data_IF_994854492290
#
_entry.id   IF_994854492290
#
_cell.length_a   1.000
_cell.length_b   1.000
_cell.length_c   1.000
_cell.angle_alpha   90.00
_cell.angle_beta   90.00
_cell.angle_gamma   90.00
#
_symmetry.space_group_name_H-M   'P 1'
#
loop_
_entity.id
_entity.type
_entity.pdbx_description
1 polymer ?
#
# COMPACT_ATOMS: atom_id res chain seq x y z
N UNK A 1 -54.55 31.69 13.79
CA UNK A 1 -55.11 30.61 14.04
C UNK A 1 -53.91 29.50 13.02
N UNK A 2 -52.95 29.48 13.88
CA UNK A 2 -51.71 28.58 13.09
C UNK A 2 -52.07 27.11 13.62
N UNK A 3 -52.04 26.15 13.21
CA UNK A 3 -52.39 24.89 13.63
C UNK A 3 -50.83 24.30 14.13
N UNK A 4 -50.66 23.93 14.81
CA UNK A 4 -49.27 23.12 15.87
C UNK A 4 -48.43 22.31 15.00
N UNK A 5 -47.98 21.39 14.32
CA UNK A 5 -47.23 20.49 13.50
C UNK A 5 -46.52 19.83 14.34
N UNK A 6 -47.04 18.63 14.46
CA UNK A 6 -46.96 16.98 14.99
C UNK A 6 -45.13 17.42 15.53
N UNK A 7 -44.69 16.87 16.42
CA UNK A 7 -43.50 16.88 16.54
C UNK A 7 -42.93 15.25 16.45
N UNK A 8 -42.53 14.75 15.44
CA UNK A 8 -41.94 13.51 15.24
C UNK A 8 -41.49 13.09 16.55
N UNK A 9 -41.49 11.70 16.45
CA UNK A 9 -40.67 11.03 17.53
C UNK A 9 -39.35 10.95 17.97
N UNK A 10 -38.93 11.69 19.05
CA UNK A 10 -38.06 11.73 19.48
C UNK A 10 -36.71 10.63 19.35
N UNK A 11 -35.45 10.40 19.48
CA UNK A 11 -34.48 9.35 19.05
C UNK A 11 -34.95 8.39 20.07
N UNK A 12 -35.33 7.32 19.42
CA UNK A 12 -35.77 6.14 19.92
C UNK A 12 -34.07 5.50 20.97
N UNK A 13 -33.92 5.61 22.22
CA UNK A 13 -33.15 5.44 23.19
C UNK A 13 -33.42 3.69 23.02
N UNK A 14 -32.43 2.88 22.62
CA UNK A 14 -31.67 1.62 22.70
C UNK A 14 -32.54 0.39 21.41
N UNK A 15 -32.71 1.07 20.21
CA UNK A 15 -32.98 0.33 19.50
C UNK A 15 -31.91 -1.08 19.03
N UNK A 16 -32.29 -2.15 19.55
CA UNK A 16 -31.40 -3.08 19.10
C UNK A 16 -30.87 -3.10 17.78
N UNK A 17 -29.96 -4.06 17.35
CA UNK A 17 -29.40 -3.65 15.75
C UNK A 17 -29.93 -4.44 15.01
N UNK A 18 -30.39 -4.60 14.02
CA UNK A 18 -31.72 -5.32 13.33
C UNK A 18 -30.65 -6.39 12.78
N UNK A 19 -31.67 -7.70 12.91
CA UNK A 19 -31.23 -9.06 13.11
C UNK A 19 -30.47 -9.07 11.83
N UNK A 20 -29.22 -9.96 11.96
CA UNK A 20 -28.29 -10.14 10.94
C UNK A 20 -29.33 -11.25 10.29
N UNK A 21 -29.45 -11.17 8.79
CA UNK A 21 -29.88 -12.52 8.20
C UNK A 21 -29.10 -13.76 8.35
N UNK A 22 -29.73 -14.75 8.88
CA UNK A 22 -29.35 -15.92 9.14
C UNK A 22 -29.07 -16.74 8.07
N UNK A 23 -28.91 -16.39 6.71
CA UNK A 23 -27.86 -16.62 5.28
C UNK A 23 -26.44 -16.09 4.89
N UNK A 24 -26.68 -14.94 5.86
CA UNK A 24 -25.42 -13.67 5.87
C UNK A 24 -24.16 -14.54 6.29
N UNK A 25 -23.00 -15.09 5.31
CA UNK A 25 -21.79 -15.36 5.61
C UNK A 25 -21.23 -14.89 7.29
N UNK A 26 -20.66 -16.07 7.79
CA UNK A 26 -20.56 -16.47 9.10
C UNK A 26 -19.61 -15.03 9.57
N UNK A 27 -18.39 -15.02 9.01
CA UNK A 27 -17.60 -14.13 9.03
C UNK A 27 -18.86 -12.28 9.41
N UNK A 28 -19.74 -12.35 8.74
CA UNK A 28 -20.54 -11.14 8.70
C UNK A 28 -21.66 -11.00 10.13
N UNK A 29 -21.96 -12.32 10.32
CA UNK A 29 -22.67 -12.33 11.54
C UNK A 29 -22.38 -12.65 12.34
N UNK A 30 -20.56 -12.81 12.21
CA UNK A 30 -20.04 -12.84 13.91
C UNK A 30 -19.40 -11.71 14.30
N UNK A 31 -19.29 -10.35 13.06
CA UNK A 31 -19.34 -9.05 13.22
C UNK A 31 -19.62 -8.46 14.71
N UNK A 32 -18.41 -8.20 15.42
CA UNK A 32 -18.29 -7.89 16.99
C UNK A 32 -19.55 -6.08 16.79
N UNK A 33 -20.31 -6.18 17.79
CA UNK A 33 -21.67 -5.25 17.66
C UNK A 33 -21.03 -4.42 19.20
N UNK A 34 -20.40 -4.84 19.53
CA UNK A 34 -19.61 -3.94 21.34
C UNK A 34 -18.16 -3.85 21.77
N UNK A 35 -17.74 -3.26 22.22
CA UNK A 35 -16.05 -2.89 22.11
C UNK A 35 -15.58 -4.05 23.02
N UNK A 36 -16.47 -4.83 23.78
CA UNK A 36 -15.81 -6.03 24.33
C UNK A 36 -15.70 -7.44 23.69
N UNK A 37 -16.71 -6.91 22.74
CA UNK A 37 -16.69 -8.20 21.66
C UNK A 37 -15.09 -8.45 20.95
N UNK A 38 -14.51 -7.36 20.59
CA UNK A 38 -12.99 -6.79 19.60
C UNK A 38 -12.24 -7.97 20.29
N UNK A 39 -11.66 -8.79 19.66
CA UNK A 39 -10.94 -9.63 20.13
C UNK A 39 -9.44 -9.33 19.67
N UNK A 40 -7.98 -9.40 20.37
CA UNK A 40 -6.85 -8.01 20.38
C UNK A 40 -6.83 -6.72 20.20
N UNK A 41 -6.24 -6.34 19.59
CA UNK A 41 -5.98 -4.86 19.55
C UNK A 41 -6.02 -3.96 21.06
N UNK A 42 -5.72 -4.63 21.79
CA UNK A 42 -5.05 -4.25 23.22
C UNK A 42 -4.51 -3.14 23.42
N UNK A 43 -3.51 -2.78 22.29
CA UNK A 43 -2.25 -1.82 22.76
C UNK A 43 -3.08 -0.73 22.17
N UNK A 44 -4.44 -0.65 21.24
CA UNK A 44 -4.97 0.85 20.83
C UNK A 44 -6.64 0.76 22.09
N UNK A 45 -6.56 -0.25 22.36
CA UNK A 45 -8.06 -0.25 23.13
C UNK A 45 -8.05 0.03 24.59
N UNK A 46 -6.66 0.10 25.17
CA UNK A 46 -6.57 0.56 26.36
C UNK A 46 -7.25 1.45 27.15
N UNK A 47 -7.51 1.65 27.92
CA UNK A 47 -8.36 2.39 28.91
C UNK A 47 -7.85 3.95 28.99
N UNK A 48 -9.02 4.97 28.38
CA UNK A 48 -8.15 5.89 27.86
C UNK A 48 -7.50 6.65 26.85
N UNK A 49 -7.20 5.59 25.83
CA UNK A 49 -6.34 5.55 25.22
C UNK A 49 -7.39 6.47 23.93
N UNK A 50 -7.04 7.59 22.99
CA UNK A 50 -7.55 8.35 21.66
C UNK A 50 -8.47 7.24 21.45
N UNK A 51 -8.62 6.22 20.64
CA UNK A 51 -9.06 5.00 19.43
C UNK A 51 -10.22 5.11 20.52
N UNK A 52 -10.23 4.14 21.69
CA UNK A 52 -10.77 4.02 22.81
C UNK A 52 -12.09 4.64 22.80
N UNK A 53 -11.56 6.21 23.10
CA UNK A 53 -12.50 7.83 23.41
C UNK A 53 -13.11 7.39 22.32
N UNK A 54 -12.94 7.37 20.66
CA UNK A 54 -13.73 7.58 19.96
C UNK A 54 -14.56 6.30 19.45
N UNK A 55 -14.06 5.26 19.92
CA UNK A 55 -15.22 4.29 19.45
C UNK A 55 -15.99 4.72 21.19
N UNK A 56 -16.10 4.89 22.27
CA UNK A 56 -16.92 5.21 23.19
C UNK A 56 -17.60 6.48 22.99
N UNK A 57 -17.85 7.27 21.66
CA UNK A 57 -18.56 8.20 21.65
C UNK A 57 -17.88 9.60 22.08
N UNK A 58 -16.62 9.65 22.47
CA UNK A 58 -16.14 10.73 23.38
C UNK A 58 -15.22 11.56 22.63
N UNK A 59 -14.40 11.23 21.31
CA UNK A 59 -14.02 11.91 20.63
C UNK A 59 -14.32 12.64 19.49
N UNK A 60 -13.37 12.82 18.66
CA UNK A 60 -13.61 14.23 17.41
C UNK A 60 -13.26 14.11 16.63
N UNK A 61 -11.93 13.21 16.78
CA UNK A 61 -10.89 13.25 15.97
C UNK A 61 -10.65 12.12 14.62
N UNK A 62 -10.80 12.54 13.66
CA UNK A 62 -10.38 11.68 12.57
C UNK A 62 -9.66 10.42 12.77
N UNK A 63 -9.62 9.18 11.71
CA UNK A 63 -8.65 7.99 12.24
C UNK A 63 -8.80 7.29 11.10
N UNK A 64 -7.26 7.22 10.96
CA UNK A 64 -6.79 6.70 9.62
C UNK A 64 -6.67 4.80 10.34
N UNK A 65 -7.14 4.02 10.11
CA UNK A 65 -6.69 2.57 10.65
C UNK A 65 -6.26 1.56 9.67
N UNK A 66 -5.07 1.51 9.56
CA UNK A 66 -4.02 0.46 8.87
C UNK A 66 -3.62 -0.88 9.50
N UNK A 67 -3.68 -1.79 8.43
CA UNK A 67 -2.88 -2.81 9.13
C UNK A 67 -3.73 -4.46 8.17
N UNK A 68 -3.03 -5.22 8.49
CA UNK A 68 -3.50 -6.56 7.72
C UNK A 68 -5.30 -6.43 7.21
N UNK A 69 -5.52 -7.54 6.43
CA UNK A 69 -6.88 -7.54 6.04
C UNK A 69 -7.42 -8.62 7.82
N UNK A 70 -8.76 -8.84 7.79
CA UNK A 70 -9.35 -9.66 8.88
C UNK A 70 -9.14 -8.86 10.71
N UNK A 71 -8.27 -7.91 10.21
CA UNK A 71 -8.17 -7.05 12.07
C UNK A 71 -9.13 -6.51 12.41
N UNK A 72 -10.10 -5.92 11.75
CA UNK A 72 -11.44 -5.72 11.95
C UNK A 72 -11.28 -3.52 12.34
N UNK A 73 -10.70 -3.63 10.76
CA UNK A 73 -11.51 -1.67 11.00
C UNK A 73 -11.94 -1.56 10.27
N UNK A 74 -13.23 -2.52 9.46
CA UNK A 74 -14.46 -2.01 9.31
C UNK A 74 -15.23 -2.28 10.59
N UNK A 75 -14.96 -2.98 11.21
CA UNK A 75 -15.44 -2.92 12.73
C UNK A 75 -15.75 -2.19 13.41
N UNK A 76 -14.18 -2.14 14.03
CA UNK A 76 -13.82 -0.53 14.11
C UNK A 76 -14.67 0.64 14.03
N UNK A 77 -14.82 1.11 12.30
CA UNK A 77 -15.51 2.06 11.74
C UNK A 77 -17.41 2.08 12.39
N UNK A 78 -17.81 0.88 12.22
CA UNK A 78 -18.80 0.71 12.67
C UNK A 78 -19.57 1.14 14.22
N UNK A 79 -18.25 0.54 14.89
CA UNK A 79 -18.72 0.51 16.51
C UNK A 79 -18.61 2.48 16.26
N UNK A 80 -17.24 3.46 16.22
CA UNK A 80 -17.92 4.57 16.11
C UNK A 80 -18.96 4.96 15.75
N UNK A 81 -19.55 4.63 14.91
CA UNK A 81 -20.84 5.12 14.52
C UNK A 81 -21.87 4.76 15.47
N UNK A 82 -21.90 3.48 15.85
CA UNK A 82 -22.98 3.02 16.51
C UNK A 82 -22.95 3.73 17.64
N UNK A 83 -21.63 3.42 18.57
CA UNK A 83 -21.42 4.50 20.07
C UNK A 83 -21.78 5.66 20.03
N UNK A 84 -21.13 6.44 18.75
CA UNK A 84 -21.76 8.38 19.03
C UNK A 84 -22.96 8.90 18.36
N UNK A 85 -23.38 7.82 18.07
CA UNK A 85 -25.30 7.91 17.71
C UNK A 85 -25.41 8.89 16.78
N UNK A 86 -23.69 8.85 15.70
CA UNK A 86 -23.66 9.79 14.35
C UNK A 86 -24.25 8.51 13.18
N UNK A 87 -24.37 9.39 12.04
CA UNK A 87 -24.94 9.08 10.93
C UNK A 87 -24.03 8.43 10.31
N UNK A 88 -24.00 6.90 9.91
CA UNK A 88 -22.80 6.71 9.16
C UNK A 88 -22.72 6.06 7.41
N UNK A 89 -22.14 6.56 6.87
CA UNK A 89 -22.00 6.92 6.14
C UNK A 89 -20.80 5.92 5.21
N UNK A 90 -20.58 4.77 4.38
CA UNK A 90 -19.56 4.31 3.93
C UNK A 90 -19.55 4.65 2.34
N UNK A 91 -18.06 4.42 1.77
CA UNK A 91 -17.79 4.40 0.62
C UNK A 91 -16.29 3.44 0.48
N UNK A 92 -16.73 3.05 -0.82
CA UNK A 92 -15.78 2.02 -1.41
C UNK A 92 -14.89 2.81 -2.19
N UNK A 93 -13.34 2.85 -1.88
CA UNK A 93 -12.48 4.02 -2.87
C UNK A 93 -12.02 2.84 -4.15
N UNK A 94 -12.93 1.69 -4.38
CA UNK A 94 -12.84 1.25 -5.48
C UNK A 94 -13.97 1.31 -6.51
N UNK A 95 -15.29 2.41 -5.85
CA UNK A 95 -16.29 2.49 -6.77
C UNK A 95 -16.49 4.01 -6.77
N UNK A 96 -16.20 4.51 -5.79
CA UNK A 96 -16.83 5.95 -5.56
C UNK A 96 -15.82 7.23 -6.09
N UNK A 97 -16.29 7.67 -7.29
CA UNK A 97 -15.35 9.10 -7.93
C UNK A 97 -15.62 10.42 -6.68
N UNK A 98 -15.26 11.27 -7.59
CA UNK A 98 -15.15 12.49 -6.62
C UNK A 98 -16.53 13.16 -6.59
N UNK A 99 -17.28 13.11 -7.71
CA UNK A 99 -18.79 13.53 -7.34
C UNK A 99 -19.45 13.07 -6.37
N UNK A 100 -19.28 11.16 -5.86
CA UNK A 100 -19.65 10.85 -4.59
C UNK A 100 -19.20 11.60 -3.11
N UNK A 101 -17.98 11.14 -3.48
CA UNK A 101 -17.59 12.66 -1.90
C UNK A 101 -18.05 14.05 -1.98
N UNK A 102 -18.13 14.32 -2.67
CA UNK A 102 -18.83 15.51 -2.83
C UNK A 102 -20.63 15.63 -1.87
N UNK A 103 -21.10 14.40 -3.11
CA UNK A 103 -22.20 14.38 -2.86
C UNK A 103 -22.90 14.23 -0.93
N UNK A 104 -21.60 13.03 -0.70
CA UNK A 104 -21.46 12.77 0.18
C UNK A 104 -21.37 13.78 1.22
N UNK A 105 -20.47 14.83 1.11
CA UNK A 105 -20.41 15.79 2.21
C UNK A 105 -21.57 16.90 1.92
N UNK A 106 -21.95 17.21 1.18
CA UNK A 106 -23.37 18.00 0.57
C UNK A 106 -24.47 17.54 1.74
N UNK A 107 -24.35 16.55 1.71
CA UNK A 107 -25.53 15.88 2.45
C UNK A 107 -25.27 15.86 4.11
N UNK A 108 -24.31 15.28 4.51
CA UNK A 108 -23.63 16.03 5.97
C UNK A 108 -23.66 17.07 6.74
N UNK A 109 -23.54 18.21 5.88
CA UNK A 109 -23.70 19.22 5.77
C UNK A 109 -24.86 19.90 6.38
N UNK A 110 -25.83 19.49 5.39
CA UNK A 110 -27.62 19.28 5.46
C UNK A 110 -28.13 18.70 6.91
N UNK A 111 -27.24 17.58 6.83
CA UNK A 111 -27.72 16.90 8.41
C UNK A 111 -27.01 17.62 9.82
N UNK A 112 -25.67 18.43 9.50
CA UNK A 112 -24.92 19.00 10.85
C UNK A 112 -25.66 20.41 11.15
N UNK A 113 -26.45 20.83 9.99
CA UNK A 113 -27.62 22.19 10.34
C UNK A 113 -28.85 21.92 10.99
N UNK A 114 -29.40 20.45 10.99
CA UNK A 114 -29.93 19.91 11.73
C UNK A 114 -29.59 18.94 12.95
N UNK A 115 -28.59 19.12 13.51
CA UNK A 115 -28.06 18.74 14.62
C UNK A 115 -27.38 17.31 14.82
N UNK A 116 -27.22 16.81 13.31
CA UNK A 116 -26.74 15.36 13.27
C UNK A 116 -25.49 15.68 13.00
N UNK A 117 -24.70 14.95 13.22
CA UNK A 117 -23.13 14.84 12.68
C UNK A 117 -23.10 13.19 11.90
N UNK A 118 -22.21 12.88 11.08
CA UNK A 118 -21.93 12.31 10.28
C UNK A 118 -20.67 11.70 10.30
N UNK A 119 -20.15 10.28 10.68
CA UNK A 119 -19.20 9.24 10.25
C UNK A 119 -19.21 8.89 8.59
N UNK A 120 -18.23 9.47 7.85
CA UNK A 120 -17.95 9.01 6.62
C UNK A 120 -16.37 7.75 7.07
N UNK A 121 -16.89 6.51 6.69
CA UNK A 121 -15.82 5.90 6.71
C UNK A 121 -16.16 5.43 4.74
N UNK A 122 -14.28 5.57 5.00
CA UNK A 122 -14.18 5.12 3.20
C UNK A 122 -13.17 3.60 3.42
N UNK A 123 -13.31 2.49 3.14
CA UNK A 123 -12.64 1.80 2.80
C UNK A 123 -11.51 1.99 1.92
N UNK A 124 -10.63 0.87 2.24
CA UNK A 124 -8.91 0.94 0.95
C UNK A 124 -8.74 2.70 0.37
N UNK A 125 -8.50 3.57 1.48
CA UNK A 125 -8.45 5.14 1.33
C UNK A 125 -7.48 5.11 0.26
N UNK A 126 -6.54 4.20 0.22
CA UNK A 126 -5.10 4.62 -0.77
C UNK A 126 -5.47 4.62 -2.73
N UNK A 127 -6.54 3.82 -2.56
CA UNK A 127 -7.04 3.63 -3.82
C UNK A 127 -7.56 5.26 -4.28
N UNK A 128 -7.80 6.45 -3.13
CA UNK A 128 -8.74 7.50 -3.83
C UNK A 128 -7.20 8.20 -4.41
N UNK A 129 -7.56 8.58 -5.28
CA UNK A 129 -6.39 9.78 -6.18
C UNK A 129 -6.40 10.86 -5.46
N UNK A 130 -5.20 11.70 -5.27
CA UNK A 130 -5.07 13.32 -4.59
C UNK A 130 -6.47 14.17 -4.92
N UNK A 131 -6.52 13.99 -5.90
CA UNK A 131 -8.41 15.03 -6.09
C UNK A 131 -9.70 14.89 -5.31
N UNK A 132 -9.39 13.21 -4.90
CA UNK A 132 -10.70 12.63 -4.02
C UNK A 132 -10.07 13.03 -2.64
N UNK A 133 -8.79 12.68 -2.12
CA UNK A 133 -8.32 13.28 -0.85
C UNK A 133 -8.87 14.63 -0.45
N UNK A 134 -7.86 15.04 -1.66
CA UNK A 134 -8.13 16.79 -1.03
C UNK A 134 -9.75 17.31 -1.06
N UNK A 135 -10.74 16.62 -1.54
CA UNK A 135 -12.32 16.86 -1.68
C UNK A 135 -12.35 16.41 -0.20
N UNK A 136 -11.52 15.65 0.28
CA UNK A 136 -12.33 15.34 2.48
C UNK A 136 -11.66 16.25 2.83
N UNK A 137 -10.67 17.15 2.68
CA UNK A 137 -9.42 18.06 3.58
C UNK A 137 -10.75 19.04 4.23
N UNK A 138 -11.57 19.70 3.08
CA UNK A 138 -12.00 20.56 4.12
C UNK A 138 -13.27 20.05 4.87
N UNK A 139 -13.90 18.95 4.16
CA UNK A 139 -14.72 18.96 5.21
C UNK A 139 -14.52 18.17 6.68
N UNK A 140 -13.07 17.43 6.58
CA UNK A 140 -12.46 16.99 8.14
C UNK A 140 -12.48 18.48 8.73
N UNK A 141 -11.63 19.47 8.08
CA UNK A 141 -10.74 20.25 8.54
C UNK A 141 -12.21 21.68 9.63
N UNK A 142 -13.81 21.54 8.87
CA UNK A 142 -14.72 22.09 9.27
C UNK A 142 -15.56 21.07 10.18
N UNK A 143 -15.01 19.98 10.86
CA UNK A 143 -16.03 18.68 11.62
C UNK A 143 -17.29 18.69 10.77
N UNK A 144 -17.35 18.87 9.65
CA UNK A 144 -18.59 18.38 8.75
C UNK A 144 -18.81 17.00 8.80
N UNK A 145 -17.36 16.35 8.56
CA UNK A 145 -17.54 14.60 8.55
C UNK A 145 -16.74 14.44 9.94
N UNK A 146 -17.00 13.15 10.75
CA UNK A 146 -15.76 12.62 11.51
C UNK A 146 -15.33 11.40 10.27
N UNK A 147 -13.83 11.46 9.96
CA UNK A 147 -13.75 10.70 8.82
C UNK A 147 -12.91 9.78 9.14
N UNK A 148 -13.44 8.40 9.09
CA UNK A 148 -12.70 7.02 9.51
C UNK A 148 -12.36 6.36 8.50
N UNK A 149 -10.80 6.50 8.22
CA UNK A 149 -10.45 5.74 7.11
C UNK A 149 -9.50 4.62 7.32
N UNK A 150 -9.92 3.48 6.48
CA UNK A 150 -8.89 2.16 6.33
C UNK A 150 -8.31 2.23 5.38
N UNK A 151 -7.09 1.54 5.39
CA UNK A 151 -5.97 0.51 4.48
C UNK A 151 -5.43 -0.24 4.80
N UNK A 152 -5.50 -0.65 3.84
CA UNK A 152 -4.02 -2.06 4.13
C UNK A 152 -2.20 -1.76 3.99
N UNK A 153 -2.34 -0.88 3.20
CA UNK A 153 -1.14 0.09 3.06
C UNK A 153 -0.91 0.48 4.28
N UNK A 154 0.68 1.27 4.63
CA UNK A 154 0.95 2.27 4.95
C UNK A 154 0.78 3.77 4.95
N UNK A 155 -0.12 4.43 5.80
CA UNK A 155 -1.16 5.58 4.98
C UNK A 155 0.45 6.62 5.14
N UNK A 156 1.45 7.34 5.37
CA UNK A 156 2.72 7.83 5.19
C UNK A 156 2.84 7.73 3.83
N UNK A 157 2.78 6.73 2.81
CA UNK A 157 3.06 6.84 1.40
C UNK A 157 1.36 7.08 0.53
N UNK A 158 0.38 6.35 1.28
CA UNK A 158 -0.47 6.45 0.16
C UNK A 158 -1.53 7.93 0.52
N UNK A 159 -1.61 7.92 2.00
CA UNK A 159 -2.51 9.30 2.08
C UNK A 159 -1.76 10.75 2.09
N UNK A 160 -2.35 11.61 1.72
CA UNK A 160 -1.89 13.35 1.47
C UNK A 160 -1.40 13.46 3.63
N UNK A 161 -0.61 14.30 3.15
CA UNK A 161 -0.26 14.91 4.41
C UNK A 161 -0.85 15.73 5.19
N UNK A 162 -2.02 17.02 4.43
CA UNK A 162 -2.99 17.65 5.56
C UNK A 162 -3.82 16.21 5.80
N UNK A 163 -4.00 15.44 5.35
CA UNK A 163 -4.81 14.11 5.91
C UNK A 163 -4.57 13.85 7.55
N UNK A 164 -3.27 13.49 7.07
CA UNK A 164 -2.49 12.50 7.85
C UNK A 164 -2.03 13.72 9.74
N UNK A 165 -2.14 14.96 8.98
CA UNK A 165 -1.89 15.38 10.10
C UNK A 165 -3.03 16.06 11.00
N UNK A 166 -4.35 15.83 10.16
CA UNK A 166 -5.91 16.26 11.64
C UNK A 166 -6.46 14.94 11.77
N UNK A 167 -5.30 13.51 11.70
CA UNK A 167 -6.29 11.75 11.45
C UNK A 167 -5.57 11.24 13.12
N UNK A 168 -5.80 10.79 13.51
CA UNK A 168 -5.48 9.44 14.82
C UNK A 168 -5.06 8.41 13.54
N UNK A 169 -3.45 8.22 14.07
CA UNK A 169 -2.69 7.12 13.20
C UNK A 169 -2.92 5.48 13.68
N UNK A 170 -4.04 4.75 13.44
CA UNK A 170 -3.92 3.56 14.37
C UNK A 170 -3.41 2.23 13.73
N UNK A 171 -2.35 1.85 13.78
CA UNK A 171 -1.75 0.57 13.35
C UNK A 171 -2.82 -0.67 13.84
N UNK A 172 -3.07 -1.81 13.73
CA UNK A 172 -4.25 -2.93 13.88
C UNK A 172 -3.08 -3.90 13.03
N UNK A 173 -3.20 -4.86 14.07
CA UNK A 173 -2.19 -5.82 14.08
C UNK A 173 -3.13 -7.45 14.09
N UNK A 174 -2.52 -8.34 13.29
CA UNK A 174 -3.05 -9.62 12.86
C UNK A 174 -3.38 -10.41 14.64
N UNK A 175 -4.43 -11.21 14.86
CA UNK A 175 -4.60 -12.18 15.94
C UNK A 175 -3.34 -12.88 16.28
N UNK A 176 -3.32 -12.79 17.18
CA UNK A 176 -2.45 -13.84 18.04
C UNK A 176 -3.35 -15.11 17.75
N UNK A 177 -2.42 -16.40 17.69
CA UNK A 177 -2.88 -17.70 18.26
C UNK A 177 -4.46 -17.68 19.07
N UNK A 178 -4.02 -17.25 19.85
CA UNK A 178 -5.21 -16.93 20.83
C UNK A 178 -6.47 -16.59 20.80
N UNK A 179 -6.22 -15.60 20.35
CA UNK A 179 -7.48 -14.75 19.45
C UNK A 179 -8.34 -15.51 18.77
N UNK A 180 -7.96 -16.02 17.28
CA UNK A 180 -8.17 -16.71 16.53
C UNK A 180 -9.00 -17.58 17.38
N UNK A 181 -8.23 -18.33 18.06
CA UNK A 181 -8.94 -20.04 18.43
C UNK A 181 -10.30 -19.43 19.42
N UNK A 182 -10.01 -18.02 20.13
CA UNK A 182 -11.25 -17.06 20.75
C UNK A 182 -12.63 -17.00 19.77
N UNK A 183 -12.19 -16.35 18.92
CA UNK A 183 -13.28 -15.97 17.58
C UNK A 183 -13.78 -17.45 17.05
N UNK A 184 -13.28 -18.48 16.98
CA UNK A 184 -13.82 -19.40 16.07
C UNK A 184 -14.29 -19.78 17.35
N UNK A 185 -14.54 -20.51 19.11
CA UNK A 185 -14.99 -20.88 20.16
C UNK A 185 -16.30 -20.01 19.85
N UNK A 186 -16.24 -18.72 19.79
CA UNK A 186 -17.50 -17.47 20.13
C UNK A 186 -18.27 -18.36 18.88
N UNK A 187 -18.04 -18.37 17.69
CA UNK A 187 -18.73 -18.41 16.12
C UNK A 187 -19.45 -19.76 16.47
N UNK A 188 -19.10 -20.63 17.23
CA UNK A 188 -19.21 -22.46 17.62
C UNK A 188 -20.69 -21.90 19.23
N UNK A 189 -20.29 -21.01 19.80
CA UNK A 189 -21.37 -20.90 20.83
C UNK A 189 -22.33 -19.81 20.77
N UNK A 190 -22.01 -18.98 19.90
CA UNK A 190 -23.16 -17.92 19.96
C UNK A 190 -24.64 -18.42 18.58
N UNK A 191 -25.43 -17.41 19.42
CA UNK A 191 -26.75 -17.73 18.52
C UNK A 191 -26.39 -17.00 17.17
N UNK A 192 -25.71 -16.05 16.98
CA UNK A 192 -25.54 -15.49 15.29
C UNK A 192 -24.41 -16.37 14.48
N UNK A 193 -24.05 -17.19 15.41
CA UNK A 193 -23.18 -18.70 14.64
C UNK A 193 -23.32 -20.00 14.54
N UNK A 194 -23.49 -21.20 15.16
CA UNK A 194 -23.79 -22.21 15.27
C UNK A 194 -24.90 -22.70 16.60
N UNK A 195 -25.22 -21.65 17.80
CA UNK A 195 -25.89 -21.78 18.90
C UNK A 195 -25.27 -22.60 19.44
N UNK A 196 -23.92 -23.61 19.43
CA UNK A 196 -23.66 -24.78 19.80
C UNK A 196 -24.09 -26.21 19.07
N UNK A 197 -24.76 -25.91 17.85
CA UNK A 197 -25.41 -27.47 17.43
C UNK A 197 -23.76 -27.69 16.44
N UNK A 198 -22.84 -27.05 16.67
CA UNK A 198 -21.20 -27.45 15.84
C UNK A 198 -20.51 -27.71 16.53
N UNK A 199 -20.09 -29.17 16.92
CA UNK A 199 -18.66 -29.45 17.29
C UNK A 199 -17.29 -29.19 16.48
N UNK A 200 -16.59 -28.61 16.86
CA UNK A 200 -14.88 -28.33 16.47
C UNK A 200 -14.00 -29.01 17.61
N UNK A 201 -12.94 -29.93 17.00
CA UNK A 201 -12.16 -30.68 17.23
C UNK A 201 -10.86 -29.80 17.86
N UNK A 202 -9.81 -29.75 18.65
CA UNK A 202 -8.71 -28.87 19.15
C UNK A 202 -7.95 -29.22 17.99
N UNK A 203 -8.13 -30.35 17.56
CA UNK A 203 -6.93 -30.12 16.41
C UNK A 203 -7.80 -29.64 15.18
N UNK A 204 -8.81 -29.49 14.48
CA UNK A 204 -9.42 -28.54 13.35
C UNK A 204 -9.49 -27.37 14.08
N UNK A 205 -9.59 -26.46 15.27
CA UNK A 205 -8.71 -25.47 15.96
C UNK A 205 -7.66 -24.85 15.38
N UNK A 206 -6.87 -26.01 16.05
CA UNK A 206 -5.68 -25.52 15.66
C UNK A 206 -5.24 -25.38 14.06
N UNK A 207 -5.69 -25.89 13.16
CA UNK A 207 -5.45 -26.10 11.88
C UNK A 207 -6.15 -24.88 10.77
N UNK A 208 -7.22 -24.70 11.28
CA UNK A 208 -8.07 -22.97 11.26
C UNK A 208 -7.65 -21.95 12.00
N UNK A 209 -6.53 -22.12 12.69
CA UNK A 209 -5.55 -21.36 13.16
C UNK A 209 -4.38 -20.62 12.35
N UNK A 210 -3.64 -22.15 11.97
CA UNK A 210 -2.93 -22.06 11.40
C UNK A 210 -2.62 -21.85 10.01
N UNK A 211 -4.14 -21.60 9.07
CA UNK A 211 -4.62 -21.43 7.96
C UNK A 211 -4.79 -19.74 7.99
N UNK A 212 -5.55 -19.49 8.71
CA UNK A 212 -6.08 -18.04 8.90
C UNK A 212 -4.56 -17.42 9.12
N UNK A 213 -3.84 -17.11 9.28
CA UNK A 213 -2.23 -16.35 9.32
C UNK A 213 -3.01 -15.13 10.37
N UNK A 214 -3.84 -15.18 11.31
CA UNK A 214 -3.97 -14.14 12.20
C UNK A 214 -5.10 -13.38 11.59
N UNK A 215 -6.02 -13.85 10.60
CA UNK A 215 -7.27 -12.81 10.09
C UNK A 215 -8.28 -13.52 10.55
N UNK A 216 -9.12 -12.86 11.69
CA UNK A 216 -10.46 -13.64 11.59
C UNK A 216 -11.88 -13.52 10.54
N UNK A 217 -11.40 -12.80 9.83
CA UNK A 217 -12.45 -12.85 9.14
C UNK A 217 -12.11 -14.13 8.12
N UNK A 218 -10.94 -14.80 7.76
CA UNK A 218 -10.71 -15.63 6.82
C UNK A 218 -10.70 -17.06 7.61
N UNK A 219 -10.75 -16.84 9.36
CA UNK A 219 -10.92 -18.19 10.16
C UNK A 219 -12.29 -18.76 10.13
N UNK A 220 -12.99 -17.44 10.00
CA UNK A 220 -14.31 -17.86 10.14
C UNK A 220 -15.18 -18.38 9.04
N UNK A 221 -14.42 -17.98 7.53
CA UNK A 221 -14.59 -18.98 6.21
C UNK A 221 -13.95 -20.14 6.03
N UNK A 222 -13.36 -20.15 6.62
CA UNK A 222 -12.88 -21.62 6.96
C UNK A 222 -13.53 -22.08 7.60
N UNK A 223 -14.05 -21.82 8.77
CA UNK A 223 -14.91 -22.91 9.62
C UNK A 223 -16.56 -23.08 8.88
N UNK A 224 -16.81 -22.33 8.51
CA UNK A 224 -18.49 -21.87 8.11
C UNK A 224 -18.11 -23.06 6.56
N UNK A 225 -16.86 -22.87 5.99
CA UNK A 225 -16.56 -24.38 4.49
C UNK A 225 -16.41 -25.71 5.47
N UNK A 226 -15.75 -25.67 6.42
CA UNK A 226 -15.37 -26.80 7.03
C UNK A 226 -17.03 -27.64 7.49
N UNK A 227 -17.65 -26.56 8.09
CA UNK A 227 -18.83 -27.22 8.56
C UNK A 227 -19.94 -27.28 7.48
N UNK A 228 -19.91 -26.76 6.55
CA UNK A 228 -20.36 -26.99 5.46
C UNK A 228 -19.98 -28.22 4.77
N UNK A 229 -18.80 -28.78 5.08
CA UNK A 229 -18.23 -30.61 4.72
C UNK A 229 -18.53 -31.41 5.42
N UNK A 230 -18.61 -31.10 7.08
CA UNK A 230 -18.73 -32.02 8.00
C UNK A 230 -20.40 -32.91 7.94
N UNK A 231 -19.52 -34.22 8.41
CA UNK A 231 -20.74 -35.20 8.99
C UNK A 231 -21.20 -35.17 10.08
N UNK A 232 -22.66 -35.48 10.65
CA UNK A 232 -22.47 -35.35 12.03
C UNK A 232 -22.26 -34.09 12.89
N UNK A 233 -22.60 -32.80 12.11
CA UNK A 233 -21.73 -31.38 12.67
C UNK A 233 -20.53 -31.30 13.53
N UNK A 234 -19.95 -32.25 13.22
CA UNK A 234 -18.60 -32.24 13.79
C UNK A 234 -17.38 -31.89 12.77
N UNK A 235 -17.18 -30.89 13.04
CA UNK A 235 -15.98 -30.40 12.00
C UNK A 235 -14.21 -31.24 12.84
N UNK A 236 -13.89 -31.57 11.38
CA UNK A 236 -12.35 -32.44 11.96
C UNK A 236 -10.96 -31.91 10.83
N UNK A 237 -10.00 -32.19 11.39
CA UNK A 237 -8.82 -31.72 10.74
C UNK A 237 -9.35 -32.32 9.04
N UNK A 238 -9.82 -33.11 8.91
CA UNK A 238 -10.29 -33.72 7.30
C UNK A 238 -11.51 -33.18 6.94
N UNK A 239 -11.79 -32.30 7.62
CA UNK A 239 -13.37 -31.76 7.16
C UNK A 239 -12.53 -30.51 6.66
N UNK A 240 -11.43 -29.46 7.01
CA UNK A 240 -10.67 -28.68 7.21
C UNK A 240 -9.86 -28.68 5.86
N UNK A 241 -9.27 -29.80 5.36
CA UNK A 241 -8.33 -29.88 4.58
C UNK A 241 -9.80 -30.22 3.48
N UNK A 242 -10.72 -30.95 3.36
CA UNK A 242 -11.47 -30.84 2.16
C UNK A 242 -12.19 -29.59 2.06
N UNK A 243 -13.06 -28.21 2.72
CA UNK A 243 -12.86 -27.52 2.19
C UNK A 243 -11.71 -26.28 2.01
N UNK A 244 -10.97 -26.94 1.95
CA UNK A 244 -9.72 -26.26 0.95
C UNK A 244 -9.36 -26.22 -0.32
N UNK A 245 -9.55 -27.56 -0.42
CA UNK A 245 -9.37 -27.99 -2.27
C UNK A 245 -10.11 -27.84 -3.16
N UNK A 246 -11.93 -27.18 -2.23
CA UNK A 246 -13.05 -26.59 -2.69
C UNK A 246 -12.88 -25.02 -2.57
N UNK A 247 -12.22 -24.84 -2.17
CA UNK A 247 -12.06 -22.95 -2.26
C UNK A 247 -10.66 -22.68 -3.07
N UNK A 248 -10.96 -21.69 -4.25
CA UNK A 248 -9.43 -21.72 -4.88
C UNK A 248 -8.91 -20.55 -3.61
N UNK A 249 -7.64 -20.52 -2.94
CA UNK A 249 -6.51 -20.08 -2.22
C UNK A 249 -6.23 -18.88 -2.67
N UNK A 250 -7.49 -17.69 -2.26
CA UNK A 250 -7.31 -16.40 -2.75
C UNK A 250 -6.24 -16.22 -1.95
N UNK A 251 -5.15 -15.34 -1.71
CA UNK A 251 -3.69 -15.35 -1.88
C UNK A 251 -4.27 -13.53 -1.52
N UNK A 252 -4.86 -12.95 0.16
CA UNK A 252 -4.57 -11.90 0.07
C UNK A 252 -3.78 -10.66 -0.67
N UNK A 253 -3.81 -10.46 -1.50
CA UNK A 253 -3.55 -8.81 -2.57
C UNK A 253 -2.61 -8.02 -1.89
N UNK A 254 -3.51 -7.82 -0.84
CA UNK A 254 -3.04 -6.12 0.14
C UNK A 254 -2.46 -6.79 1.31
N UNK A 255 -1.92 -7.60 2.11
CA UNK A 255 -1.40 -8.18 3.29
C UNK A 255 -0.26 -8.16 3.58
N UNK A 256 0.05 -8.21 4.69
CA UNK A 256 1.93 -7.66 5.27
C UNK A 256 2.55 -8.85 4.38
N UNK A 257 2.00 -10.49 4.01
CA UNK A 257 2.33 -11.38 3.25
C UNK A 257 2.75 -11.12 2.32
N UNK A 258 1.54 -10.26 1.29
CA UNK A 258 2.38 -9.73 -0.37
C UNK A 258 3.49 -8.72 -0.17
N UNK A 259 3.64 -8.03 1.13
CA UNK A 259 4.58 -7.02 1.52
C UNK A 259 6.31 -7.93 1.15
N UNK A 260 5.66 -8.98 2.73
CA UNK A 260 7.31 -10.05 2.74
C UNK A 260 7.45 -10.36 1.29
N UNK A 261 6.59 -11.21 1.02
CA UNK A 261 6.83 -12.09 -0.13
C UNK A 261 7.84 -11.25 -1.55
N UNK A 262 7.26 -10.06 -1.28
CA UNK A 262 7.86 -9.13 -2.73
C UNK A 262 9.01 -8.66 -1.67
N UNK A 263 9.45 -7.79 -0.81
CA UNK A 263 10.64 -7.76 -0.01
C UNK A 263 11.63 -9.28 -0.37
N UNK A 264 11.17 -10.44 -0.01
CA UNK A 264 12.17 -11.71 0.03
C UNK A 264 12.94 -11.96 -1.66
N UNK A 265 11.43 -12.05 -2.55
CA UNK A 265 11.86 -11.69 -4.03
C UNK A 265 12.91 -10.53 -4.48
N UNK A 266 12.46 -9.48 -3.82
CA UNK A 266 13.74 -8.80 -4.21
C UNK A 266 15.05 -9.09 -3.35
N UNK A 267 15.05 -9.00 -2.01
CA UNK A 267 16.35 -9.02 -1.63
C UNK A 267 16.93 -10.84 -1.68
N UNK A 268 16.21 -11.58 -2.57
CA UNK A 268 17.15 -12.81 -2.95
C UNK A 268 17.78 -12.71 -4.52
N UNK A 269 17.17 -11.83 -5.05
CA UNK A 269 17.88 -11.07 -6.30
C UNK A 269 19.26 -10.35 -5.99
N UNK A 270 18.62 -9.47 -5.25
CA UNK A 270 19.75 -8.72 -4.98
C UNK A 270 20.95 -9.29 -3.75
N UNK A 271 20.93 -10.51 -3.53
CA UNK A 271 21.73 -11.44 -2.90
C UNK A 271 21.89 -12.30 -3.57
N UNK A 272 21.41 -11.77 -5.30
CA UNK A 272 21.99 -13.23 -6.41
C UNK A 272 21.82 -14.63 -6.12
N UNK A 273 20.99 -15.06 -5.25
CA UNK A 273 19.91 -16.24 -5.17
C UNK A 273 18.90 -16.39 -5.95
N UNK A 274 19.12 -17.21 -7.15
CA UNK A 274 18.25 -17.35 -8.48
C UNK A 274 17.66 -18.21 -8.28
N UNK A 275 17.52 -19.55 -7.22
CA UNK A 275 16.35 -20.07 -7.04
C UNK A 275 15.26 -19.54 -6.05
N UNK A 276 16.48 -19.43 -4.79
CA UNK A 276 15.14 -18.27 -4.01
C UNK A 276 14.43 -17.05 -4.67
N UNK A 277 14.87 -16.12 -5.40
CA UNK A 277 13.97 -15.56 -6.19
C UNK A 277 12.95 -16.45 -7.10
N UNK A 278 13.02 -17.40 -7.79
CA UNK A 278 11.99 -18.08 -8.45
C UNK A 278 11.05 -18.78 -7.18
N UNK A 279 11.36 -19.18 -6.67
CA UNK A 279 10.65 -19.31 -5.78
C UNK A 279 9.58 -18.63 -5.08
N UNK A 280 10.06 -17.11 -5.30
CA UNK A 280 9.15 -16.38 -4.38
C UNK A 280 8.38 -15.60 -5.34
N UNK A 281 9.43 -15.41 -6.86
CA UNK A 281 7.86 -15.27 -8.26
C UNK A 281 7.34 -16.25 -8.15
N UNK A 282 7.55 -17.42 -7.94
CA UNK A 282 6.45 -18.69 -8.46
C UNK A 282 5.23 -18.58 -7.03
N UNK A 283 5.57 -18.06 -5.90
CA UNK A 283 4.14 -17.88 -4.73
C UNK A 283 3.79 -16.86 -5.14
N UNK A 284 4.18 -15.53 -5.61
CA UNK A 284 3.15 -14.36 -6.11
C UNK A 284 2.57 -14.99 -7.44
N UNK A 285 3.05 -15.33 -8.27
CA UNK A 285 2.04 -16.12 -9.57
C UNK A 285 0.92 -16.70 -8.93
N UNK A 286 1.02 -17.87 -8.29
CA UNK A 286 0.64 -19.20 -8.07
C UNK A 286 -0.57 -18.27 -6.73
N UNK A 287 -0.41 -17.45 -6.36
CA UNK A 287 -1.08 -16.50 -5.55
C UNK A 287 -1.83 -15.43 -6.20
N UNK A 288 -1.67 -15.50 -7.54
CA UNK A 288 -2.32 -14.57 -8.17
C UNK A 288 -2.09 -13.27 -8.68
N UNK A 289 -1.03 -12.79 -8.06
CA UNK A 289 -0.19 -11.20 -8.02
C UNK A 289 -0.60 -10.69 -9.58
N UNK A 290 -1.03 -9.75 -9.40
CA UNK A 290 -0.82 -8.80 -10.68
C UNK A 290 0.77 -8.75 -11.19
N UNK A 291 0.94 -9.41 -12.90
CA UNK A 291 2.22 -9.98 -12.97
C UNK A 291 2.99 -8.62 -13.49
N UNK A 292 1.90 -7.14 -13.79
CA UNK A 292 2.42 -5.91 -14.21
C UNK A 292 3.20 -5.33 -12.69
N UNK A 293 2.64 -5.75 -11.87
CA UNK A 293 3.13 -5.36 -10.38
C UNK A 293 4.65 -6.11 -10.79
N UNK A 294 4.86 -7.64 -10.69
CA UNK A 294 6.08 -8.09 -10.70
C UNK A 294 6.87 -7.33 -11.69
N UNK A 295 6.73 -7.06 -12.72
CA UNK A 295 7.59 -6.35 -13.92
C UNK A 295 7.91 -5.41 -13.60
N UNK A 296 7.02 -3.98 -12.92
CA UNK A 296 7.77 -3.04 -12.59
C UNK A 296 8.57 -3.17 -11.53
N UNK A 297 8.69 -4.32 -10.39
CA UNK A 297 9.74 -4.49 -9.44
C UNK A 297 10.95 -4.52 -10.19
N UNK A 298 10.74 -5.56 -11.23
CA UNK A 298 12.24 -5.93 -11.56
C UNK A 298 12.59 -4.91 -12.58
N UNK A 299 12.09 -3.91 -13.31
CA UNK A 299 12.17 -3.27 -13.54
C UNK A 299 12.92 -1.84 -12.94
N UNK A 300 12.68 -1.46 -11.64
CA UNK A 300 13.08 -0.95 -10.87
C UNK A 300 14.32 -1.20 -10.25
N UNK A 301 14.33 -2.28 -9.74
CA UNK A 301 15.13 -2.95 -9.37
C UNK A 301 16.55 -3.43 -10.73
N UNK A 302 16.21 -3.52 -11.71
CA UNK A 302 17.50 -3.86 -12.86
C UNK A 302 18.50 -2.61 -13.14
N UNK A 303 17.42 -0.80 -12.29
CA UNK A 303 18.45 0.50 -12.49
C UNK A 303 18.83 0.61 -10.83
N UNK A 304 18.55 0.16 -10.04
CA UNK A 304 18.53 0.21 -8.50
C UNK A 304 19.91 -0.34 -8.26
N UNK A 305 19.82 -2.10 -8.26
CA UNK A 305 20.80 -2.69 -7.68
C UNK A 305 21.71 -3.45 -8.66
N UNK A 306 21.77 -2.86 -10.04
CA UNK A 306 22.52 -3.96 -10.85
C UNK A 306 23.13 -2.06 -12.15
N UNK A 307 21.99 -1.02 -12.49
CA UNK A 307 22.53 -0.31 -12.75
C UNK A 307 23.49 -0.46 -14.22
N UNK A 308 24.92 0.14 -14.06
CA UNK A 308 25.91 0.03 -15.19
C UNK A 308 26.97 -1.36 -14.98
N UNK A 309 26.41 -2.01 -14.06
CA UNK A 309 27.33 -3.32 -13.97
C UNK A 309 26.76 -4.03 -14.58
N UNK A 310 25.63 -4.19 -15.02
CA UNK A 310 25.28 -5.03 -16.08
C UNK A 310 24.32 -3.90 -16.84
N UNK A 311 24.29 -3.36 -17.73
CA UNK A 311 23.40 -2.18 -18.73
C UNK A 311 22.26 -3.04 -19.95
N UNK A 312 22.45 -4.53 -19.64
CA UNK A 312 21.57 -5.56 -20.29
C UNK A 312 20.60 -5.65 -19.14
N UNK A 313 20.52 -5.58 -17.93
CA UNK A 313 19.44 -5.68 -17.26
C UNK A 313 18.18 -4.88 -17.05
N UNK A 314 18.22 -4.08 -17.21
CA UNK A 314 17.31 -3.21 -17.82
C UNK A 314 16.61 -3.22 -19.11
N UNK A 315 17.22 -3.27 -19.92
CA UNK A 315 16.28 -4.14 -21.04
C UNK A 315 16.31 -5.56 -20.88
N UNK A 316 16.46 -6.78 -20.13
CA UNK A 316 15.83 -8.15 -19.52
C UNK A 316 14.20 -7.41 -19.61
N UNK A 317 14.81 -6.73 -18.21
CA UNK A 317 13.25 -6.47 -17.31
C UNK A 317 12.10 -5.72 -18.30
N UNK A 318 12.72 -4.69 -19.10
CA UNK A 318 11.56 -4.21 -19.62
C UNK A 318 11.20 -5.04 -21.22
N UNK A 319 11.92 -5.55 -21.24
CA UNK A 319 11.05 -6.52 -22.00
C UNK A 319 10.33 -7.85 -21.79
N UNK A 320 11.01 -7.81 -20.31
CA UNK A 320 9.76 -8.81 -19.73
C UNK A 320 8.54 -8.23 -19.48
N UNK A 321 8.28 -6.66 -19.09
CA UNK A 321 7.53 -6.01 -18.80
C UNK A 321 6.76 -5.50 -20.23
N UNK A 322 6.83 -5.81 -21.58
CA UNK A 322 6.47 -6.11 -22.73
C UNK A 322 5.84 -7.55 -23.31
N UNK A 323 6.26 -8.47 -22.62
CA UNK A 323 5.60 -9.37 -22.97
C UNK A 323 4.52 -9.61 -21.77
N UNK A 324 4.55 -9.27 -20.29
CA UNK A 324 3.37 -9.31 -19.40
C UNK A 324 2.09 -8.54 -20.53
N UNK A 325 2.23 -7.51 -20.78
CA UNK A 325 1.00 -6.72 -21.37
C UNK A 325 0.98 -7.11 -22.79
N UNK A 326 1.75 -7.92 -23.31
CA UNK A 326 1.19 -7.86 -24.96
C UNK A 326 0.28 -9.62 -24.93
N UNK A 327 0.93 -10.77 -24.07
CA UNK A 327 0.81 -11.85 -24.25
C UNK A 327 -0.30 -12.25 -22.81
N UNK A 328 0.54 -11.51 -21.19
CA UNK A 328 -0.25 -12.09 -20.05
C UNK A 328 0.18 -13.76 -19.62
N UNK A 329 -0.52 -13.80 -18.74
CA UNK A 329 -0.70 -15.50 -18.18
C UNK A 329 -1.28 -16.84 -19.05
N UNK A 330 -0.68 -17.51 -18.98
CA UNK A 330 -0.07 -18.38 -18.38
C UNK A 330 1.35 -17.88 -18.90
N UNK A 331 2.06 -17.23 -20.33
CA UNK A 331 2.82 -17.43 -20.74
C UNK A 331 4.05 -16.60 -20.39
N UNK A 332 3.06 -15.20 -20.10
CA UNK A 332 4.27 -14.23 -19.71
C UNK A 332 5.12 -14.64 -18.22
N UNK A 333 4.74 -15.57 -17.90
CA UNK A 333 5.39 -16.12 -16.40
C UNK A 333 6.79 -16.95 -17.06
N UNK A 334 7.16 -17.15 -18.41
CA UNK A 334 8.47 -17.50 -18.85
C UNK A 334 9.34 -16.26 -18.86
N UNK A 335 8.64 -15.09 -19.40
CA UNK A 335 9.32 -14.05 -19.94
C UNK A 335 10.02 -13.18 -18.13
N UNK A 336 8.87 -13.20 -17.09
CA UNK A 336 9.20 -12.84 -15.86
C UNK A 336 10.01 -13.72 -15.02
N UNK A 337 10.60 -15.11 -15.67
CA UNK A 337 11.57 -15.97 -14.77
C UNK A 337 12.76 -15.97 -15.87
N UNK A 338 12.60 -15.99 -16.66
CA UNK A 338 14.25 -14.85 -17.37
C UNK A 338 14.67 -13.79 -16.91
N UNK A 339 13.92 -12.97 -16.74
CA UNK A 339 14.37 -11.26 -15.97
C UNK A 339 14.71 -11.81 -14.77
N UNK A 340 14.21 -12.77 -13.99
CA UNK A 340 14.42 -12.61 -12.54
C UNK A 340 15.99 -13.58 -12.82
N UNK A 341 15.97 -14.12 -13.38
CA UNK A 341 17.40 -15.17 -13.11
C UNK A 341 18.36 -14.30 -13.68
N UNK A 342 18.72 -13.50 -14.58
CA UNK A 342 19.16 -12.54 -15.59
C UNK A 342 19.84 -11.25 -14.33
N UNK A 343 18.30 -10.81 -13.57
CA UNK A 343 18.70 -10.10 -12.58
C UNK A 343 19.80 -10.42 -11.36
N UNK A 344 19.20 -11.49 -11.10
CA UNK A 344 19.53 -12.11 -10.03
C UNK A 344 21.15 -12.48 -10.01
N UNK A 345 21.82 -13.60 -11.57
CA UNK A 345 23.06 -13.73 -11.51
C UNK A 345 23.47 -12.41 -11.94
N UNK A 346 23.09 -11.22 -12.46
CA UNK A 346 23.96 -10.45 -12.97
C UNK A 346 24.79 -9.27 -11.87
N UNK A 347 26.11 -8.88 -11.98
CA UNK A 347 26.55 -8.23 -10.95
C UNK A 347 25.82 -6.92 -10.61
N UNK A 348 26.24 -6.78 -9.34
CA UNK A 348 25.44 -5.77 -8.20
C UNK A 348 26.01 -4.57 -8.04
N UNK A 349 25.29 -2.82 -8.20
CA UNK A 349 26.31 -2.21 -8.19
C UNK A 349 24.79 -0.77 -8.14
N UNK A 350 24.66 -0.14 -6.64
CA UNK A 350 23.87 1.06 -6.36
C UNK A 350 24.56 2.07 -6.49
N UNK A 351 25.57 2.30 -7.75
CA UNK A 351 26.02 3.74 -7.48
C UNK A 351 25.20 4.32 -8.70
N UNK A 352 23.85 3.90 -9.47
CA UNK A 352 23.10 4.83 -10.32
C UNK A 352 21.99 5.74 -9.05
N UNK A 353 21.31 4.93 -8.33
CA UNK A 353 20.74 5.32 -7.16
C UNK A 353 21.59 6.35 -6.51
N UNK A 354 22.83 6.10 -6.20
CA UNK A 354 23.31 6.74 -5.32
C UNK A 354 23.90 8.00 -5.31
N UNK A 355 23.94 8.16 -7.17
CA UNK A 355 24.55 9.59 -7.83
C UNK A 355 23.25 10.36 -8.10
N UNK A 356 22.38 9.92 -8.06
CA UNK A 356 20.78 10.74 -8.80
C UNK A 356 20.18 11.28 -7.04
N UNK A 357 20.60 10.43 -6.18
CA UNK A 357 19.89 10.83 -4.80
C UNK A 357 20.83 11.80 -4.27
N UNK A 358 22.23 11.30 -4.42
CA UNK A 358 23.17 12.82 -3.99
C UNK A 358 23.18 14.17 -4.86
N UNK A 359 22.58 14.13 -5.89
CA UNK A 359 22.35 15.20 -6.84
C UNK A 359 21.40 15.84 -6.78
N UNK A 360 20.34 15.03 -6.39
CA UNK A 360 18.83 15.61 -5.75
C UNK A 360 18.96 16.09 -4.10
N UNK A 361 19.90 15.86 -3.75
CA UNK A 361 20.25 16.07 -2.04
C UNK A 361 20.94 17.47 -2.53
N UNK A 362 21.99 17.68 -3.41
CA UNK A 362 22.52 19.05 -3.32
C UNK A 362 21.75 20.25 -3.94
N UNK A 363 20.47 20.10 -5.03
CA UNK A 363 19.40 20.61 -5.90
C UNK A 363 18.79 20.70 -4.32
N UNK A 364 18.27 20.31 -3.63
CA UNK A 364 17.19 20.50 -2.82
C UNK A 364 18.07 21.36 -1.24
N UNK A 365 19.20 21.36 -1.11
CA UNK A 365 19.98 21.99 -0.44
C UNK A 365 20.68 23.41 -0.94
N UNK A 366 19.82 24.01 -2.32
CA UNK A 366 19.92 25.10 -2.75
C UNK A 366 21.36 25.00 -3.27
N UNK A 367 21.87 23.73 -3.41
CA UNK A 367 22.60 23.75 -4.85
C UNK A 367 22.64 23.83 -5.91
N UNK A 368 22.06 24.67 -6.53
CA UNK A 368 21.19 25.08 -7.76
C UNK A 368 22.31 25.79 -8.50
N UNK A 369 22.99 26.84 -8.69
CA UNK A 369 23.90 27.69 -9.14
C UNK A 369 23.27 28.13 -10.34
N UNK A 370 23.92 29.04 -10.78
CA UNK A 370 23.32 29.70 -12.19
C UNK A 370 24.34 28.53 -13.30
N UNK A 371 23.24 28.21 -14.74
CA UNK A 371 23.85 27.62 -16.07
C UNK A 371 24.82 28.65 -16.59
N UNK A 372 25.54 27.92 -16.67
CA UNK A 372 27.00 28.70 -17.32
C UNK A 372 26.62 29.46 -18.58
N UNK A 373 26.91 30.01 -19.09
CA UNK A 373 26.18 31.42 -19.70
C UNK A 373 26.38 30.66 -21.64
N UNK A 374 27.48 30.05 -21.41
CA UNK A 374 27.85 29.34 -22.79
C UNK A 374 27.11 28.11 -22.92
N UNK A 375 26.43 27.41 -22.00
CA UNK A 375 25.33 26.53 -22.14
C UNK A 375 24.25 26.83 -22.37
N UNK A 376 23.36 28.47 -22.28
CA UNK A 376 22.42 28.48 -21.98
C UNK A 376 21.88 28.71 -23.80
N UNK A 377 20.73 28.64 -23.96
CA UNK A 377 20.40 28.67 -25.45
C UNK A 377 20.23 29.51 -26.24
N UNK A 378 21.00 29.64 -27.11
CA UNK A 378 21.67 30.94 -28.19
C UNK A 378 20.41 31.11 -28.89
N UNK A 379 19.54 30.25 -29.19
CA UNK A 379 18.90 30.09 -30.47
C UNK A 379 17.72 31.30 -31.01
N UNK A 380 17.50 32.38 -29.92
CA UNK A 380 16.55 33.19 -29.91
C UNK A 380 17.31 34.72 -30.25
N UNK A 381 16.30 35.85 -30.39
CA UNK A 381 16.50 36.91 -31.22
C UNK A 381 16.83 37.54 -29.60
N UNK A 382 18.25 38.09 -29.82
CA UNK A 382 18.93 38.58 -28.50
C UNK A 382 19.75 38.33 -27.86
N UNK A 383 19.49 36.59 -28.12
CA UNK A 383 20.39 35.80 -26.90
C UNK A 383 22.01 36.20 -26.60
N UNK A 384 22.25 36.37 -28.14
CA UNK A 384 23.51 36.46 -28.52
C UNK A 384 24.80 37.89 -27.40
N UNK A 385 23.68 39.07 -27.70
CA UNK A 385 23.61 40.26 -26.89
C UNK A 385 23.73 40.07 -25.19
N UNK A 386 23.09 38.43 -24.83
CA UNK A 386 22.97 38.69 -23.14
C UNK A 386 24.20 37.43 -23.08
N UNK A 387 24.78 37.08 -23.79
CA UNK A 387 26.35 36.21 -23.73
C UNK A 387 25.86 35.00 -23.81
N UNK A 388 24.36 34.06 -23.93
CA UNK A 388 24.00 33.04 -24.14
C UNK A 388 24.57 32.54 -25.20
N UNK A 389 25.01 31.06 -24.95
CA UNK A 389 25.44 30.25 -26.05
C UNK A 389 27.05 30.69 -26.86
N UNK A 390 27.46 31.30 -26.25
CA UNK A 390 28.68 32.42 -27.11
C UNK A 390 29.78 31.70 -26.32
N UNK A 391 30.71 31.15 -27.22
CA UNK A 391 31.83 30.46 -26.69
C UNK A 391 31.75 28.77 -26.23
N UNK A 392 30.40 28.45 -26.48
CA UNK A 392 30.74 26.96 -26.33
C UNK A 392 31.44 26.27 -27.53
N UNK A 393 31.91 25.51 -26.91
CA UNK A 393 32.70 24.23 -27.74
C UNK A 393 31.87 22.82 -28.06
N UNK A 394 31.80 22.61 -29.43
CA UNK A 394 31.09 21.34 -29.93
C UNK A 394 31.85 20.43 -29.99
N UNK A 395 31.57 19.44 -29.12
CA UNK A 395 32.47 18.49 -28.58
C UNK A 395 32.78 17.33 -29.75
N UNK A 396 31.50 17.36 -31.34
CA UNK A 396 31.80 16.59 -32.58
C UNK A 396 32.95 17.25 -33.32
N UNK A 397 33.55 18.71 -32.96
CA UNK A 397 34.31 19.27 -33.69
C UNK A 397 35.42 18.92 -33.49
N UNK A 398 35.82 18.55 -32.37
CA UNK A 398 37.01 17.73 -31.83
C UNK A 398 37.21 16.26 -31.98
N UNK A 399 38.44 15.51 -32.86
CA UNK A 399 39.05 14.54 -33.03
C UNK A 399 38.49 13.24 -32.19
N UNK A 400 38.73 13.68 -30.70
CA UNK A 400 38.49 13.09 -29.43
C UNK A 400 37.15 13.20 -29.14
N UNK A 401 36.41 13.51 -29.50
CA UNK A 401 34.78 13.69 -29.21
C UNK A 401 34.64 13.90 -27.87
N UNK A 402 35.22 14.89 -27.50
CA UNK A 402 35.43 15.39 -25.80
C UNK A 402 36.11 16.71 -25.98
N UNK A 403 35.96 17.84 -25.32
CA UNK A 403 36.52 19.03 -25.06
C UNK A 403 36.70 19.43 -23.77
N UNK A 404 37.60 20.52 -23.28
CA UNK A 404 37.92 21.07 -22.12
C UNK A 404 37.04 22.22 -22.36
N UNK A 405 36.11 22.29 -21.18
CA UNK A 405 34.59 22.71 -21.11
C UNK A 405 34.01 22.80 -19.62
N UNK A 406 34.07 23.68 -18.89
CA UNK A 406 33.31 24.26 -17.87
C UNK A 406 31.81 23.17 -18.56
N UNK A 407 31.04 22.60 -17.32
CA UNK A 407 29.53 22.37 -17.69
C UNK A 407 28.59 22.64 -16.32
N UNK A 408 29.15 22.05 -15.17
CA UNK A 408 28.09 22.70 -13.82
C UNK A 408 27.98 24.23 -13.68
N UNK A 409 27.40 24.72 -13.39
CA UNK A 409 27.38 25.65 -12.12
C UNK A 409 28.69 25.81 -11.35
N UNK A 410 29.10 27.03 -11.07
CA UNK A 410 30.64 27.67 -10.45
C UNK A 410 30.70 26.67 -8.93
N UNK A 411 29.66 26.37 -8.62
CA UNK A 411 29.35 25.98 -7.27
C UNK A 411 29.70 24.74 -7.17
N UNK A 412 29.25 23.69 -8.08
CA UNK A 412 29.53 22.41 -8.44
C UNK A 412 30.26 21.76 -9.26
N UNK A 413 31.72 23.25 -9.69
CA UNK A 413 32.55 22.56 -9.78
C UNK A 413 33.37 21.19 -9.08
N UNK A 414 34.10 20.99 -10.22
CA UNK A 414 34.59 19.86 -9.71
C UNK A 414 34.03 18.22 -8.40
N UNK A 415 32.67 18.50 -8.27
CA UNK A 415 31.60 17.59 -7.96
C UNK A 415 30.94 16.27 -8.65
N UNK A 416 31.79 14.92 -7.58
CA UNK A 416 31.40 13.83 -8.47
C UNK A 416 29.88 13.27 -8.15
N UNK A 417 29.26 12.76 -8.54
CA UNK A 417 28.20 12.47 -8.25
C UNK A 417 28.15 10.40 -8.41
N UNK A 418 28.64 10.19 -9.70
CA UNK A 418 28.56 8.84 -10.16
C UNK A 418 30.15 8.34 -9.74
N UNK A 419 29.94 7.40 -9.09
CA UNK A 419 31.43 6.79 -8.69
C UNK A 419 31.06 4.63 -8.48
N UNK A 420 31.63 4.85 -10.03
CA UNK A 420 31.31 3.01 -10.33
C UNK A 420 31.37 2.06 -9.22
N UNK A 421 31.26 0.89 -9.23
CA UNK A 421 31.22 0.25 -7.60
C UNK A 421 32.33 -0.37 -8.20
N UNK A 422 32.98 -0.97 -9.14
CA UNK A 422 34.39 -1.68 -9.66
C UNK A 422 33.78 -2.82 -9.90
N UNK A 423 32.33 -3.42 -10.65
CA UNK A 423 31.73 -4.83 -10.78
C UNK A 423 30.99 -4.60 -11.94
N UNK A 424 31.48 -6.00 -12.84
CA UNK A 424 31.34 -6.22 -13.91
C UNK A 424 31.68 -5.19 -14.67
N UNK A 425 30.46 -4.36 -15.97
CA UNK A 425 30.78 -3.29 -16.96
C UNK A 425 31.08 -2.43 -16.12
N UNK A 426 30.93 -1.89 -14.67
CA UNK A 426 31.90 -0.71 -13.83
C UNK A 426 32.75 -0.90 -14.04
N UNK A 427 34.41 -1.48 -14.11
CA UNK A 427 35.43 -1.61 -14.26
C UNK A 427 36.12 -0.85 -15.00
N UNK A 428 35.28 -1.35 -16.76
CA UNK A 428 35.98 -0.36 -17.66
C UNK A 428 34.97 1.05 -17.50
N UNK A 429 33.97 1.31 -17.13
CA UNK A 429 33.74 2.60 -17.32
C UNK A 429 33.92 3.56 -15.95
N UNK A 430 35.20 2.80 -15.30
CA UNK A 430 35.82 3.12 -14.05
C UNK A 430 36.89 4.58 -14.70
N UNK A 431 37.68 3.72 -15.39
CA UNK A 431 38.73 3.63 -16.03
C UNK A 431 38.59 4.68 -17.58
N UNK A 432 37.22 4.56 -18.17
CA UNK A 432 36.90 5.70 -18.98
C UNK A 432 36.34 7.29 -18.37
N UNK A 433 35.56 7.08 -17.24
CA UNK A 433 35.02 7.93 -16.74
C UNK A 433 36.24 8.77 -16.38
N UNK A 434 37.10 8.02 -15.54
CA UNK A 434 38.65 9.12 -15.01
C UNK A 434 39.11 9.81 -16.29
N UNK A 435 39.65 9.50 -17.08
CA UNK A 435 39.74 10.13 -18.07
C UNK A 435 39.14 11.28 -18.64
N UNK A 436 37.81 10.99 -19.16
CA UNK A 436 36.68 11.83 -19.03
C UNK A 436 37.07 13.02 -18.82
N UNK A 437 36.68 12.65 -17.63
CA UNK A 437 36.88 13.90 -16.29
C UNK A 437 38.28 14.49 -16.09
N UNK A 438 39.19 14.32 -16.36
CA UNK A 438 40.51 14.74 -16.46
C UNK A 438 40.87 15.55 -17.77
N UNK A 439 40.39 15.22 -18.97
CA UNK A 439 39.90 16.13 -20.11
C UNK A 439 38.77 17.16 -20.26
N UNK A 440 37.99 16.76 -19.68
CA UNK A 440 36.65 18.13 -19.67
C UNK A 440 36.62 18.79 -18.66
N UNK A 441 37.93 18.70 -17.72
CA UNK A 441 38.25 19.00 -16.57
C UNK A 441 39.34 20.33 -16.80
N UNK A 442 39.79 20.12 -17.62
CA UNK A 442 41.53 20.26 -18.30
C UNK A 442 42.63 20.09 -17.04
N UNK A 443 42.53 18.83 -16.11
CA UNK A 443 43.68 18.41 -15.28
C UNK A 443 44.44 17.73 -16.56
N UNK A 444 45.74 17.90 -16.32
CA UNK A 444 46.75 17.04 -17.01
C UNK A 444 47.37 16.44 -15.95
#
# INVERSE_FOLDING_TARGET
>A
MFAAGDAGPGPEEGAAPPPVDPSAPLAVRMRPRTLDEVVGQQHLLRANSPLRRLVEGRGGSSVILYGPPGTGKTTLANLVATSSGRHFVALSALSAGVKDVRAVIEDARTRQIHGRRTVLFIDEVHRFSKSQQDALLAAVENGIVLLVAATTENPHFSVIAPLLSRSLIAELQGLDQAGVATVIRRAVADERGYAGALEVTDAAVEDIVRLSGGDARRSLTILEAAAGAAEDDVVTPETVELSLDAAPVRYDRDGDQHYDVTSAFIKSIRGSDADAALHYLARMLVAGEDPRFIARRLVVHASEDIGMADPTALLAASAAAEVVQKVGLPECRLALAQATIHLATAPKSNAVISAIDAAMADVRAGGVGEVPRHLRDGHYAGAKGLGNGVGYLYAHQSPAGVVTQQYPPDELVGRDYYAPAGHGHERELAARLTRLRTIVRGKT
#
